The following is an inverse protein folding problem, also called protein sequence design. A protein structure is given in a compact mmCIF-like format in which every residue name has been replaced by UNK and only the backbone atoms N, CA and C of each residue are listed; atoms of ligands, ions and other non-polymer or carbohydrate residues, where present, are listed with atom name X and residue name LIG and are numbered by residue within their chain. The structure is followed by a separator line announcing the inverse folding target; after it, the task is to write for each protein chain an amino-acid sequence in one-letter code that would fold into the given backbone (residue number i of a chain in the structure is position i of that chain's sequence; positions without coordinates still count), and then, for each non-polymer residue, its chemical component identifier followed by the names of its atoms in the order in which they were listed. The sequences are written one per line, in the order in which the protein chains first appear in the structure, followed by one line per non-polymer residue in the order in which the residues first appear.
data_IF_269378607754
#
_entry.id   IF_269378607754
#
_cell.length_a   1.000
_cell.length_b   1.000
_cell.length_c   1.000
_cell.angle_alpha   90.00
_cell.angle_beta   90.00
_cell.angle_gamma   90.00
#
_symmetry.space_group_name_H-M   'P 1'
#
loop_
_entity.id
_entity.type
_entity.pdbx_description
1 polymer ?
#
# COMPACT_ATOMS: atom_id res chain seq x y z
N UNK A 1 -29.38 -32.67 39.55
CA UNK A 1 -30.57 -32.29 38.34
C UNK A 1 -29.89 -30.54 38.37
N UNK A 2 -29.51 -30.14 38.71
CA UNK A 2 -29.11 -28.36 38.51
C UNK A 2 -27.52 -28.67 37.80
N UNK A 3 -26.76 -30.15 38.02
CA UNK A 3 -25.31 -29.83 37.11
C UNK A 3 -25.72 -30.32 35.64
N UNK A 4 -26.31 -30.73 35.18
CA UNK A 4 -26.85 -31.20 34.24
C UNK A 4 -27.65 -30.09 33.65
N UNK A 5 -28.28 -29.04 33.88
CA UNK A 5 -28.74 -28.53 33.00
C UNK A 5 -27.71 -26.85 33.21
N UNK A 6 -27.13 -27.00 34.08
CA UNK A 6 -25.66 -25.99 33.68
C UNK A 6 -24.54 -26.04 32.56
N UNK A 7 -24.38 -28.01 32.42
CA UNK A 7 -23.35 -27.77 31.75
C UNK A 7 -24.99 -27.85 29.67
N UNK A 8 -25.49 -27.70 30.02
CA UNK A 8 -26.42 -27.15 28.32
C UNK A 8 -26.78 -26.53 28.20
N UNK A 9 -26.27 -25.36 29.05
CA UNK A 9 -26.33 -23.76 29.29
C UNK A 9 -25.03 -23.09 28.75
N UNK A 10 -24.21 -24.12 29.04
CA UNK A 10 -22.80 -23.70 28.57
C UNK A 10 -22.48 -24.26 27.35
N UNK A 11 -22.81 -25.56 27.04
CA UNK A 11 -22.66 -25.93 25.89
C UNK A 11 -23.79 -25.01 24.78
N UNK A 12 -24.70 -24.16 24.63
CA UNK A 12 -25.77 -23.23 24.45
C UNK A 12 -25.12 -22.24 23.92
N UNK A 13 -24.68 -21.60 25.10
CA UNK A 13 -23.69 -20.52 25.00
C UNK A 13 -22.61 -20.52 24.15
N UNK A 14 -21.60 -21.84 24.20
CA UNK A 14 -20.72 -21.79 23.56
C UNK A 14 -20.93 -21.85 21.86
N UNK A 15 -21.65 -22.51 21.75
CA UNK A 15 -22.52 -23.09 20.09
C UNK A 15 -23.28 -21.23 19.77
N UNK A 16 -23.32 -21.08 20.47
CA UNK A 16 -23.94 -19.33 20.13
C UNK A 16 -23.23 -17.92 19.72
N UNK A 17 -21.85 -18.30 20.56
CA UNK A 17 -20.68 -17.77 20.86
C UNK A 17 -20.28 -18.61 19.07
N UNK A 18 -19.65 -19.46 19.01
CA UNK A 18 -19.33 -20.02 17.61
C UNK A 18 -20.03 -19.78 16.55
N UNK A 19 -21.47 -19.65 17.03
CA UNK A 19 -21.95 -18.70 15.77
C UNK A 19 -21.85 -17.46 15.47
N UNK A 20 -21.89 -16.53 16.35
CA UNK A 20 -21.27 -15.26 16.53
C UNK A 20 -20.14 -14.84 15.86
N UNK A 21 -18.99 -16.07 16.44
CA UNK A 21 -17.67 -15.42 15.53
C UNK A 21 -17.82 -15.92 13.93
N UNK A 22 -18.69 -16.61 13.73
CA UNK A 22 -18.87 -17.12 12.22
C UNK A 22 -19.47 -16.27 11.49
N UNK A 23 -19.82 -15.61 11.80
CA UNK A 23 -20.29 -13.94 10.92
C UNK A 23 -19.09 -12.50 11.00
N UNK A 24 -18.34 -13.19 11.60
CA UNK A 24 -17.05 -12.37 11.27
C UNK A 24 -16.67 -12.10 9.70
N UNK A 25 -16.81 -10.82 9.18
CA UNK A 25 -16.63 -10.49 7.92
C UNK A 25 -15.37 -10.18 7.52
N UNK A 26 -14.46 -10.42 6.70
CA UNK A 26 -12.98 -9.65 6.27
C UNK A 26 -13.36 -8.01 6.13
N UNK A 27 -12.82 -7.73 7.00
CA UNK A 27 -12.65 -6.12 7.25
C UNK A 27 -11.64 -5.80 5.91
N UNK A 28 -12.02 -5.44 4.69
CA UNK A 28 -11.11 -4.50 3.27
C UNK A 28 -10.68 -3.61 4.18
N UNK A 29 -9.64 -3.96 4.94
CA UNK A 29 -8.40 -2.03 5.47
C UNK A 29 -8.21 -1.85 3.90
N UNK A 30 -8.83 0.00 3.99
CA UNK A 30 -8.75 0.79 2.92
C UNK A 30 -7.30 0.58 2.04
N UNK A 31 -6.61 0.11 1.14
CA UNK A 31 -5.74 -0.17 0.27
C UNK A 31 -5.40 1.11 -0.41
N UNK A 32 -4.12 1.72 -0.33
CA UNK A 32 -3.58 2.72 -0.91
C UNK A 32 -2.64 1.98 -2.04
N UNK A 33 -2.86 2.73 -3.20
CA UNK A 33 -2.73 2.40 -4.52
C UNK A 33 -1.48 3.40 -4.57
N UNK A 34 -0.14 2.94 -5.21
CA UNK A 34 0.86 4.01 -5.48
C UNK A 34 1.38 2.72 -7.36
N UNK A 35 1.56 3.61 -7.74
CA UNK A 35 1.46 3.54 -9.06
C UNK A 35 2.76 4.22 -9.43
N UNK A 36 3.81 3.89 -10.31
CA UNK A 36 4.98 4.81 -10.48
C UNK A 36 5.33 4.24 -12.22
N UNK A 37 5.91 5.65 -12.61
CA UNK A 37 6.20 4.80 -14.03
C UNK A 37 7.19 6.09 -14.16
N UNK A 38 8.42 6.11 -15.56
CA UNK A 38 9.69 6.66 -15.88
C UNK A 38 9.17 7.24 -17.87
N UNK A 39 9.39 8.41 -17.40
CA UNK A 39 8.91 9.41 -18.57
C UNK A 39 9.97 10.25 -18.78
N UNK A 40 10.82 10.35 -19.90
CA UNK A 40 12.18 11.55 -19.82
C UNK A 40 12.84 11.81 -19.26
N UNK A 41 13.39 10.31 -18.52
CA UNK A 41 14.30 9.93 -17.33
C UNK A 41 13.96 10.38 -16.48
N UNK A 42 12.49 10.73 -15.99
CA UNK A 42 12.19 11.05 -14.63
C UNK A 42 11.35 9.99 -14.37
N UNK A 43 11.30 10.10 -12.58
CA UNK A 43 10.02 9.33 -11.89
C UNK A 43 9.25 9.91 -11.84
N UNK A 44 7.49 9.61 -12.14
CA UNK A 44 6.43 10.22 -11.79
C UNK A 44 5.79 8.89 -10.57
N UNK A 45 5.29 9.42 -9.65
CA UNK A 45 4.66 8.93 -8.57
C UNK A 45 3.02 9.59 -8.54
N UNK A 46 2.19 8.37 -8.81
CA UNK A 46 0.40 8.82 -8.51
C UNK A 46 0.08 7.76 -7.13
N UNK A 47 -0.30 8.51 -6.11
CA UNK A 47 -1.15 7.89 -5.29
C UNK A 47 -2.45 7.89 -5.32
N UNK A 48 -3.39 7.20 -4.57
CA UNK A 48 -4.88 7.28 -4.44
C UNK A 48 -5.27 5.92 -3.43
N UNK A 49 -6.14 6.24 -2.42
CA UNK A 49 -6.88 5.24 -2.14
C UNK A 49 -8.17 4.99 -2.85
N UNK A 50 -8.63 3.81 -2.37
CA UNK A 50 -9.25 2.82 -3.33
C UNK A 50 -10.59 3.88 -3.03
N UNK A 51 -11.03 3.57 -4.58
CA UNK A 51 -12.24 4.48 -4.79
C UNK A 51 -11.69 5.84 -5.54
N UNK A 52 -10.42 6.03 -5.41
CA UNK A 52 -9.57 7.01 -6.54
C UNK A 52 -9.77 8.72 -5.77
N UNK A 53 -9.85 8.17 -4.15
CA UNK A 53 -9.24 9.57 -3.90
C UNK A 53 -8.39 9.35 -3.60
N UNK A 54 -7.43 10.83 -3.80
CA UNK A 54 -6.39 11.35 -4.18
C UNK A 54 -5.77 11.41 -2.85
N UNK A 55 -3.96 10.68 -2.34
CA UNK A 55 -3.78 10.97 -1.20
C UNK A 55 -2.23 12.04 -1.10
N UNK A 56 -3.21 13.52 -0.63
CA UNK A 56 -2.48 13.62 -0.51
C UNK A 56 -1.35 14.14 1.01
N UNK A 57 -0.31 14.85 0.55
CA UNK A 57 0.74 15.48 1.79
C UNK A 57 1.26 14.04 2.27
N UNK A 58 1.48 13.03 1.26
CA UNK A 58 1.66 11.93 1.92
C UNK A 58 3.40 11.99 1.61
N UNK A 59 4.13 11.59 2.27
CA UNK A 59 5.65 11.16 2.52
C UNK A 59 5.88 10.03 1.64
N UNK A 60 6.87 10.59 0.61
CA UNK A 60 7.42 9.15 -0.54
C UNK A 60 8.82 9.22 -0.45
N UNK A 61 9.19 7.92 -0.51
CA UNK A 61 10.81 7.55 -0.37
C UNK A 61 11.14 6.89 -1.10
N UNK A 62 11.84 7.44 -1.72
CA UNK A 62 12.54 6.36 -2.65
C UNK A 62 14.08 5.61 -1.81
N UNK A 63 14.08 4.76 -2.45
CA UNK A 63 15.45 3.20 -1.47
C UNK A 63 16.04 2.91 -2.72
N UNK A 64 17.55 2.53 -2.51
CA UNK A 64 18.22 2.01 -3.46
C UNK A 64 17.92 0.34 -3.38
N UNK A 65 18.48 -0.58 -3.70
CA UNK A 65 18.37 -1.84 -3.78
C UNK A 65 19.11 -2.87 -1.83
N UNK A 66 19.58 -1.88 -1.38
CA UNK A 66 20.15 -2.15 -0.06
C UNK A 66 18.76 -1.67 0.93
N UNK A 67 18.18 -0.57 0.69
CA UNK A 67 17.01 -0.27 1.59
C UNK A 67 17.64 0.96 1.74
N UNK A 68 18.63 1.79 1.12
CA UNK A 68 19.22 2.98 2.24
C UNK A 68 18.32 4.39 1.01
N UNK A 69 17.84 5.76 1.60
CA UNK A 69 17.11 6.32 1.01
C UNK A 69 18.23 7.09 0.01
N UNK A 70 17.45 6.97 -1.08
CA UNK A 70 17.96 8.08 -1.99
C UNK A 70 17.64 9.71 -2.05
N UNK A 71 16.01 10.00 -1.86
CA UNK A 71 16.01 10.80 -1.57
C UNK A 71 14.23 10.93 -1.23
N UNK A 72 13.39 11.98 -0.77
CA UNK A 72 12.16 12.21 -0.11
C UNK A 72 11.49 13.27 -0.44
N UNK A 73 10.25 13.00 -0.53
CA UNK A 73 9.13 13.98 -1.40
C UNK A 73 8.05 13.62 -0.48
N UNK A 74 7.00 14.32 -0.96
CA UNK A 74 5.67 14.36 -0.64
C UNK A 74 4.73 14.58 -1.65
N UNK A 75 3.80 13.78 -1.99
CA UNK A 75 2.77 13.93 -2.63
C UNK A 75 1.75 15.46 -2.70
N UNK A 76 2.01 15.90 -3.74
CA UNK A 76 0.70 16.97 -3.93
C UNK A 76 -0.99 17.01 -4.00
N UNK A 77 -1.71 18.07 -4.12
CA UNK A 77 -2.96 18.09 -3.75
C UNK A 77 -3.59 16.81 -5.05
N UNK A 78 -3.26 16.58 -6.65
CA UNK A 78 -3.64 15.78 -7.30
C UNK A 78 -3.46 14.33 -6.75
N UNK A 79 -2.25 13.70 -5.65
CA UNK A 79 -1.58 12.91 -5.07
C UNK A 79 -0.73 12.23 -5.91
N UNK A 80 0.42 13.37 -6.70
CA UNK A 80 1.53 13.27 -7.72
C UNK A 80 2.50 13.83 -6.56
N UNK A 81 3.92 13.17 -7.55
CA UNK A 81 5.00 13.77 -7.09
C UNK A 81 5.97 12.88 -7.79
N UNK A 82 7.03 13.97 -7.89
CA UNK A 82 8.26 13.57 -9.58
C UNK A 82 9.69 14.02 -9.13
N UNK A 83 10.35 13.23 -9.82
CA UNK A 83 12.14 13.35 -9.52
C UNK A 83 12.64 12.78 -10.58
N UNK A 84 14.03 13.33 -10.60
CA UNK A 84 14.86 12.73 -11.36
C UNK A 84 15.92 11.70 -10.68
N UNK A 85 15.78 10.64 -10.39
CA UNK A 85 16.85 9.45 -9.78
C UNK A 85 18.28 9.92 -10.57
N UNK A 86 19.11 9.87 -9.29
CA UNK A 86 20.16 9.94 -9.63
C UNK A 86 20.84 8.83 -10.23
N UNK A 87 20.21 7.85 -10.79
CA UNK A 87 20.43 6.85 -11.49
C UNK A 87 19.68 6.08 -12.02
N UNK A 88 19.62 5.00 -13.44
CA UNK A 88 18.69 4.44 -13.84
C UNK A 88 18.73 2.91 -13.56
N UNK A 89 18.16 2.71 -12.97
CA UNK A 89 18.00 1.26 -11.90
C UNK A 89 17.03 1.05 -11.04
N UNK A 90 17.50 -0.22 -10.23
CA UNK A 90 16.37 -0.77 -9.29
C UNK A 90 16.43 0.05 -8.09
N UNK A 91 15.64 0.66 -7.51
CA UNK A 91 14.70 1.54 -7.00
C UNK A 91 13.32 1.18 -6.26
N UNK A 92 13.33 1.04 -4.94
CA UNK A 92 11.68 0.63 -4.48
C UNK A 92 11.41 2.72 -4.08
N UNK A 93 10.42 2.50 -4.53
CA UNK A 93 9.28 3.85 -3.84
C UNK A 93 8.22 3.38 -2.77
N UNK A 94 8.13 4.59 -1.51
CA UNK A 94 7.32 3.64 -0.40
C UNK A 94 6.97 4.87 -0.31
N UNK A 95 5.62 4.46 -0.30
CA UNK A 95 4.82 5.90 -0.17
C UNK A 95 4.16 5.29 1.61
N UNK A 96 4.13 6.42 2.63
CA UNK A 96 3.40 6.53 4.15
C UNK A 96 2.53 7.15 4.30
N UNK A 97 1.78 6.85 4.77
CA UNK A 97 0.54 7.78 4.73
C UNK A 97 0.10 8.18 5.78
N UNK A 98 0.21 7.11 6.82
CA UNK A 98 0.26 7.18 8.39
C UNK A 98 0.74 5.49 8.73
N UNK A 99 0.57 5.48 10.35
CA UNK A 99 0.86 4.15 10.81
C UNK A 99 0.22 2.86 10.25
N UNK A 100 -1.06 3.08 9.36
CA UNK A 100 -2.01 1.74 8.68
C UNK A 100 -1.95 1.59 7.80
N UNK A 101 -1.66 2.68 6.74
CA UNK A 101 -1.93 3.04 5.54
C UNK A 101 -0.27 3.41 5.09
N UNK A 102 0.09 2.61 3.31
CA UNK A 102 1.18 3.11 2.94
C UNK A 102 0.96 1.33 1.27
N UNK A 103 1.90 2.02 0.56
CA UNK A 103 2.02 1.37 -0.83
C UNK A 103 3.87 1.40 -0.80
N UNK A 104 3.91 0.12 -1.60
CA UNK A 104 5.18 0.27 -2.41
C UNK A 104 5.51 -0.08 -3.79
N UNK A 105 6.22 0.05 -4.50
CA UNK A 105 6.13 -0.04 -5.87
C UNK A 105 7.82 -0.13 -6.31
N UNK A 106 8.00 -1.47 -7.08
CA UNK A 106 9.66 -1.65 -7.30
C UNK A 106 9.70 -1.06 -8.81
N UNK A 107 10.39 -0.24 -8.98
CA UNK A 107 11.46 -0.11 -10.48
C UNK A 107 12.25 -0.52 -10.69
N UNK A 108 12.54 -0.81 -11.73
CA UNK A 108 13.68 -1.89 -12.36
C UNK A 108 14.23 -0.83 -13.70
N UNK A 109 15.61 -1.58 -13.94
CA UNK A 109 16.26 -1.07 -15.10
C UNK A 109 15.93 -1.39 -16.30
N UNK A 110 15.26 -2.20 -16.50
CA UNK A 110 13.96 -2.18 -17.55
C UNK A 110 12.77 -1.25 -17.86
N UNK A 111 12.01 -0.83 -16.31
CA UNK A 111 11.27 0.65 -16.62
C UNK A 111 12.07 1.63 -17.36
N UNK A 112 13.41 1.88 -17.16
CA UNK A 112 13.66 3.34 -17.72
C UNK A 112 13.95 2.85 -19.12
N UNK A 113 14.65 1.67 -19.95
CA UNK A 113 14.63 0.87 -21.02
C UNK A 113 13.30 1.37 -22.06
N UNK A 114 12.38 0.62 -21.20
CA UNK A 114 11.26 0.87 -21.47
C UNK A 114 10.32 2.08 -22.36
N UNK A 115 10.79 3.06 -21.05
CA UNK A 115 10.16 4.40 -21.17
C UNK A 115 11.14 5.35 -22.20
N UNK A 116 12.28 4.61 -22.85
CA UNK A 116 13.48 5.51 -23.96
C UNK A 116 12.85 4.50 -24.79
N UNK A 117 12.22 3.70 -25.14
CA UNK A 117 11.82 3.38 -26.60
C UNK A 117 10.58 3.51 -27.02
N UNK A 118 9.83 3.72 -26.43
CA UNK A 118 8.62 4.78 -26.24
C UNK A 118 8.58 5.87 -27.02
N UNK A 119 9.50 6.75 -26.64
CA UNK A 119 9.70 7.90 -27.04
C UNK A 119 10.56 8.16 -28.70
N UNK A 120 10.91 7.15 -29.01
CA UNK A 120 11.82 7.58 -30.74
C UNK A 120 10.71 6.76 -31.64
#
# INVERSE_FOLDING_TARGET
MHKMQSIRQAAFLLAATMLFLSLASSAFAHATTLWCYVENNRVYVEAFFMGGKKVQDAKVIAVNDKGEKILEGKTDKEGKFNFEPPYQGKMTILLKVDDAHGADFELTEEDFLDAAAETE
#
